data_IF_056778119034
#
_entry.id   IF_056778119034
#
_cell.length_a   1.000
_cell.length_b   1.000
_cell.length_c   1.000
_cell.angle_alpha   90.00
_cell.angle_beta   90.00
_cell.angle_gamma   90.00
#
_symmetry.space_group_name_H-M   'P 1'
#
loop_
_entity.id
_entity.type
_entity.pdbx_description
1 polymer ?
#
# COMPACT_ATOMS: atom_id res chain seq x y z
N UNK A 1 8.19 -31.09 -27.01
CA UNK A 1 7.62 -29.80 -27.01
C UNK A 1 7.36 -29.78 -25.19
N UNK A 2 7.39 -28.44 -25.06
CA UNK A 2 7.01 -27.95 -23.29
C UNK A 2 6.29 -26.67 -23.82
N UNK A 3 5.58 -26.60 -22.88
CA UNK A 3 4.49 -25.42 -22.75
C UNK A 3 4.37 -25.04 -21.52
N UNK A 4 4.21 -23.67 -21.59
CA UNK A 4 4.00 -22.51 -20.32
C UNK A 4 2.48 -22.26 -20.48
N UNK A 5 2.28 -22.80 -18.96
CA UNK A 5 0.86 -22.70 -18.60
C UNK A 5 0.46 -21.46 -17.86
N UNK A 6 -0.59 -21.04 -18.70
CA UNK A 6 -1.03 -19.81 -18.25
C UNK A 6 -1.47 -19.81 -16.27
N UNK A 7 -1.31 -18.78 -15.47
CA UNK A 7 -2.29 -18.90 -14.57
C UNK A 7 -3.08 -18.07 -14.67
N UNK A 8 -4.25 -18.09 -13.73
CA UNK A 8 -5.40 -16.97 -13.31
C UNK A 8 -5.28 -16.14 -12.49
N UNK A 9 -4.11 -16.33 -11.60
CA UNK A 9 -3.36 -15.69 -10.72
C UNK A 9 -2.22 -14.62 -11.24
N UNK A 10 -1.78 -14.05 -12.54
CA UNK A 10 -1.44 -12.93 -12.83
C UNK A 10 -1.94 -11.74 -12.23
N UNK A 11 -2.00 -11.55 -11.20
CA UNK A 11 -2.76 -10.58 -10.41
C UNK A 11 -1.42 -9.55 -10.55
N UNK A 12 -1.79 -8.21 -11.16
CA UNK A 12 -1.48 -7.37 -10.67
C UNK A 12 -1.58 -6.18 -9.75
N UNK A 13 -0.42 -6.60 -8.84
CA UNK A 13 -0.91 -5.36 -7.84
C UNK A 13 -1.03 -4.61 -7.96
N UNK A 14 -2.09 -3.54 -7.78
CA UNK A 14 -2.78 -2.21 -7.76
C UNK A 14 -2.79 -1.61 -6.32
N UNK A 15 -2.32 -0.29 -6.53
CA UNK A 15 -3.09 0.68 -5.38
C UNK A 15 -3.61 1.76 -6.15
N UNK A 16 -4.48 1.92 -5.44
CA UNK A 16 -5.11 3.54 -5.91
C UNK A 16 -5.04 4.52 -4.38
N UNK A 17 -4.60 5.85 -5.06
CA UNK A 17 -4.17 6.67 -4.08
C UNK A 17 -5.90 7.43 -4.35
N UNK A 18 -6.34 8.12 -3.25
CA UNK A 18 -7.43 8.92 -3.16
C UNK A 18 -7.06 10.08 -2.11
N UNK A 19 -7.84 10.88 -2.34
CA UNK A 19 -7.12 12.34 -1.20
C UNK A 19 -7.24 11.92 0.23
N UNK A 20 -8.32 10.82 1.05
CA UNK A 20 -7.89 10.69 1.84
C UNK A 20 -8.32 9.38 2.42
N UNK A 21 -7.87 8.55 1.45
CA UNK A 21 -7.44 7.30 1.53
C UNK A 21 -6.79 6.31 0.33
N UNK A 22 -6.05 5.11 0.92
CA UNK A 22 -5.50 4.40 -0.05
C UNK A 22 -6.31 3.03 0.01
N UNK A 23 -6.73 2.25 -1.44
CA UNK A 23 -7.14 0.99 -1.78
C UNK A 23 -6.55 -0.22 -2.33
N UNK A 24 -5.84 -0.89 -1.79
CA UNK A 24 -5.37 -2.22 -2.47
C UNK A 24 -6.03 -3.09 -3.08
N UNK A 25 -5.81 -3.53 -4.78
CA UNK A 25 -6.68 -4.45 -5.08
C UNK A 25 -6.47 -5.78 -4.14
N UNK A 26 -7.19 -7.21 -4.59
CA UNK A 26 -7.42 -8.21 -4.26
C UNK A 26 -5.54 -8.88 -4.16
N UNK A 27 -4.87 -8.88 -5.13
CA UNK A 27 -3.81 -9.06 -5.30
C UNK A 27 -2.88 -8.57 -4.81
N UNK A 28 -3.15 -7.03 -3.95
CA UNK A 28 -2.23 -6.89 -2.99
C UNK A 28 -2.36 -6.81 -1.63
N UNK A 29 -3.66 -6.97 -1.43
CA UNK A 29 -4.21 -7.51 -0.08
C UNK A 29 -3.94 -8.53 0.36
N UNK A 30 -3.14 -9.54 -0.16
CA UNK A 30 -2.84 -10.71 -0.19
C UNK A 30 -1.39 -10.78 0.74
N UNK A 31 -0.51 -9.90 1.04
CA UNK A 31 0.45 -9.45 1.85
C UNK A 31 0.17 -8.79 2.93
N UNK A 32 -0.98 -8.55 3.21
CA UNK A 32 -1.61 -7.95 4.56
C UNK A 32 -2.61 -9.03 5.15
N UNK A 33 -3.21 -10.43 5.04
CA UNK A 33 -4.18 -10.49 5.49
C UNK A 33 -4.34 -10.84 6.76
N UNK A 34 -2.67 -10.80 7.29
CA UNK A 34 -2.55 -11.10 8.69
C UNK A 34 -1.88 -10.02 9.49
N UNK A 35 -2.37 -9.00 9.31
CA UNK A 35 -2.19 -7.90 9.99
C UNK A 35 -3.37 -6.88 10.27
N UNK A 36 -3.40 -5.86 10.96
CA UNK A 36 -4.55 -5.00 10.85
C UNK A 36 -3.77 -3.77 11.00
N UNK A 37 -2.42 -3.25 10.87
CA UNK A 37 -2.15 -2.03 10.64
C UNK A 37 -0.51 -2.05 9.47
N UNK A 38 -0.60 -0.88 9.47
CA UNK A 38 0.44 -0.95 8.46
C UNK A 38 1.30 0.31 8.64
N UNK A 39 2.90 0.13 7.91
CA UNK A 39 3.14 1.38 7.90
C UNK A 39 2.99 2.52 6.60
N UNK A 40 3.15 3.60 6.69
CA UNK A 40 3.69 4.65 5.42
C UNK A 40 4.51 5.55 5.44
N UNK A 41 4.96 5.17 4.40
CA UNK A 41 6.42 5.95 4.44
C UNK A 41 6.61 6.07 2.79
N UNK A 42 7.67 7.37 2.44
CA UNK A 42 7.55 7.53 0.83
C UNK A 42 9.44 8.22 0.81
N UNK A 43 9.82 8.24 0.02
CA UNK A 43 11.00 8.80 -0.39
C UNK A 43 11.34 9.42 -1.86
N UNK A 44 11.45 10.38 -1.13
CA UNK A 44 11.58 12.23 -1.71
C UNK A 44 12.13 11.76 -2.98
N UNK A 45 13.89 11.05 -3.06
CA UNK A 45 14.67 10.75 -3.84
C UNK A 45 14.52 10.39 -5.07
N UNK A 46 13.55 8.88 -4.30
CA UNK A 46 12.87 8.05 -5.67
C UNK A 46 11.65 8.31 -6.21
N UNK A 47 11.26 9.47 -5.58
CA UNK A 47 9.68 9.04 -5.89
C UNK A 47 8.49 7.69 -5.54
N UNK A 48 9.30 7.23 -4.10
CA UNK A 48 8.41 5.71 -4.20
C UNK A 48 7.71 6.46 -2.65
N UNK A 49 6.39 5.46 -2.72
CA UNK A 49 5.54 5.48 -1.58
C UNK A 49 6.12 4.18 -1.24
N UNK A 50 5.97 3.76 0.13
CA UNK A 50 5.94 2.43 0.50
C UNK A 50 5.17 2.20 2.05
N UNK A 51 4.03 1.02 1.74
CA UNK A 51 3.55 0.01 2.49
C UNK A 51 3.76 -0.95 3.44
N UNK A 52 4.48 -1.20 4.63
CA UNK A 52 4.52 -1.98 5.20
C UNK A 52 4.03 -2.56 6.44
N UNK A 53 3.61 -4.11 6.47
CA UNK A 53 2.43 -4.58 6.98
C UNK A 53 3.30 -4.60 8.51
N UNK A 54 2.73 -4.46 9.47
CA UNK A 54 2.81 -4.74 11.18
C UNK A 54 2.41 -5.45 11.59
N UNK A 55 3.24 -6.53 12.05
CA UNK A 55 3.04 -7.43 12.61
C UNK A 55 2.20 -7.68 14.13
N UNK A 56 1.11 -8.07 14.92
CA UNK A 56 0.72 -7.74 16.15
C UNK A 56 1.83 -8.03 17.13
N UNK A 57 3.01 -8.90 16.69
CA UNK A 57 4.20 -9.12 17.84
C UNK A 57 5.01 -7.72 17.94
N UNK A 58 4.87 -7.31 16.81
CA UNK A 58 5.63 -5.68 16.74
C UNK A 58 5.13 -4.78 17.77
N UNK A 59 3.54 -4.74 17.14
CA UNK A 59 2.70 -3.56 17.97
C UNK A 59 3.02 -3.66 19.62
N UNK A 60 2.67 -4.90 20.14
CA UNK A 60 2.53 -5.37 21.55
C UNK A 60 4.16 -5.10 21.68
N UNK A 61 5.10 -5.19 21.76
CA UNK A 61 6.28 -4.84 21.50
C UNK A 61 7.24 -3.44 21.67
N UNK A 62 6.00 -2.85 21.09
CA UNK A 62 6.10 -1.01 20.68
C UNK A 62 7.06 -1.13 19.83
N UNK A 63 7.37 -1.90 18.76
CA UNK A 63 8.74 -1.46 18.06
C UNK A 63 8.26 -0.35 17.24
N UNK A 64 7.05 0.16 16.68
CA UNK A 64 6.84 1.60 16.28
C UNK A 64 5.98 2.13 17.42
N UNK A 65 6.13 3.85 17.05
CA UNK A 65 5.39 4.95 17.81
C UNK A 65 3.90 4.59 17.14
N UNK A 66 3.06 4.44 18.36
CA UNK A 66 1.62 4.39 17.97
C UNK A 66 1.08 5.70 16.81
N UNK A 67 1.31 6.87 16.56
CA UNK A 67 1.38 7.64 15.81
C UNK A 67 1.78 7.32 14.46
N UNK A 68 2.70 6.31 13.58
CA UNK A 68 2.98 6.02 12.79
C UNK A 68 2.15 4.13 12.17
N UNK A 69 1.56 4.16 13.16
CA UNK A 69 0.40 2.94 12.78
C UNK A 69 -0.60 3.28 12.31
N UNK A 70 -1.28 3.02 11.14
CA UNK A 70 -2.21 2.95 10.58
C UNK A 70 -2.80 1.91 9.92
N UNK A 71 -4.30 1.82 10.65
CA UNK A 71 -5.12 0.78 10.43
C UNK A 71 -5.70 0.94 8.71
N UNK A 72 -5.49 -1.32 8.53
CA UNK A 72 -5.67 -1.63 7.24
C UNK A 72 -7.18 -2.35 7.51
N UNK A 73 -8.25 -2.16 6.42
CA UNK A 73 -9.24 -2.65 6.69
C UNK A 73 -9.17 -3.75 5.25
N UNK A 74 -9.33 -4.58 5.35
CA UNK A 74 -9.84 -5.99 4.54
C UNK A 74 -10.63 -6.47 3.92
N UNK A 75 -11.50 -6.65 3.09
CA UNK A 75 -12.79 -6.93 2.38
C UNK A 75 -12.52 -8.35 1.83
N UNK A 76 -13.82 -8.03 0.72
CA UNK A 76 -13.56 -9.97 -0.27
C UNK A 76 -12.80 -9.34 -1.37
N UNK A 77 -12.89 -7.82 -1.38
CA UNK A 77 -12.29 -7.90 -3.12
C UNK A 77 -11.46 -7.04 -2.69
N UNK A 78 -11.25 -6.02 -1.77
CA UNK A 78 -10.24 -5.01 -2.04
C UNK A 78 -9.91 -4.75 -0.33
N UNK A 79 -8.35 -3.96 0.07
CA UNK A 79 -8.68 -3.11 1.17
C UNK A 79 -8.40 -2.08 0.84
N UNK A 80 -8.50 -0.77 2.31
CA UNK A 80 -8.62 -0.11 2.70
C UNK A 80 -7.67 0.98 3.50
N UNK A 81 -6.58 1.94 3.43
CA UNK A 81 -6.27 2.50 4.37
C UNK A 81 -6.56 3.70 4.33
N UNK A 82 -6.67 4.21 5.65
CA UNK A 82 -7.58 5.49 5.39
C UNK A 82 -6.64 6.23 6.29
N UNK A 83 -6.21 7.39 5.54
CA UNK A 83 -5.16 8.63 6.40
C UNK A 83 -5.48 9.79 5.29
N UNK A 84 -6.57 10.61 6.44
CA UNK A 84 -6.30 12.11 5.65
C UNK A 84 -4.91 13.13 5.13
N UNK A 85 -4.08 12.61 6.66
CA UNK A 85 -3.00 13.82 6.51
C UNK A 85 -1.90 12.66 5.46
N UNK A 86 -1.96 11.76 5.34
CA UNK A 86 -1.20 11.24 4.70
C UNK A 86 -1.33 11.69 3.02
N UNK A 87 -2.45 11.81 2.14
CA UNK A 87 -3.14 12.02 1.63
C UNK A 87 -2.73 13.69 1.03
N UNK A 88 -2.54 14.55 2.02
CA UNK A 88 -2.12 15.89 1.92
C UNK A 88 -0.73 15.75 1.72
N UNK A 89 0.09 15.07 2.70
CA UNK A 89 1.14 14.75 2.38
C UNK A 89 1.84 14.51 0.97
N UNK A 90 1.27 13.46 0.51
CA UNK A 90 1.28 12.35 -0.94
C UNK A 90 1.21 13.91 -1.89
N UNK A 91 -0.17 14.58 -1.77
CA UNK A 91 -0.28 15.71 -2.90
C UNK A 91 0.52 16.99 -2.83
N UNK A 92 1.44 17.10 -2.04
CA UNK A 92 2.23 18.25 -2.08
C UNK A 92 3.72 17.74 -2.43
N UNK A 93 4.03 16.72 -2.11
CA UNK A 93 5.39 16.30 -2.06
C UNK A 93 5.55 15.56 -3.71
N UNK A 94 4.47 15.10 -4.00
CA UNK A 94 4.32 14.87 -5.53
C UNK A 94 3.90 15.52 -6.51
N UNK A 95 3.48 16.28 -6.54
CA UNK A 95 2.78 17.39 -6.83
C UNK A 95 1.39 16.78 -7.76
N UNK A 96 0.89 15.69 -6.86
CA UNK A 96 -0.97 15.07 -7.02
C UNK A 96 -1.44 15.65 -6.58
N UNK A 97 -2.65 16.09 -8.09
CA UNK A 97 -3.63 16.99 -7.82
C UNK A 97 -4.75 16.29 -8.26
N UNK A 98 -5.99 16.21 -6.76
CA UNK A 98 -7.16 15.39 -7.09
C UNK A 98 -8.40 16.00 -7.56
N UNK A 99 -8.27 17.65 -8.00
CA UNK A 99 -9.08 17.86 -8.33
C UNK A 99 -9.63 17.54 -9.84
N UNK A 100 -9.20 17.22 -10.54
CA UNK A 100 -8.69 16.90 -11.74
C UNK A 100 -9.34 15.51 -11.84
N UNK A 101 -8.93 14.58 -10.59
CA UNK A 101 -9.24 13.34 -10.92
C UNK A 101 -9.22 12.62 -9.27
N UNK A 102 -10.41 11.49 -9.38
CA UNK A 102 -10.64 11.00 -7.72
C UNK A 102 -9.60 10.55 -7.59
N UNK A 103 -8.72 9.73 -8.16
CA UNK A 103 -7.78 9.00 -7.62
C UNK A 103 -6.50 8.25 -8.56
N UNK A 104 -5.11 8.29 -8.54
CA UNK A 104 -4.04 7.72 -9.24
C UNK A 104 -3.76 6.30 -8.57
N UNK A 105 -4.01 5.15 -9.70
CA UNK A 105 -3.38 4.23 -9.90
C UNK A 105 -2.26 3.76 -10.05
N UNK A 106 -2.05 3.14 -9.14
CA UNK A 106 -0.21 2.62 -9.49
C UNK A 106 -0.42 1.49 -9.80
N UNK A 107 0.79 0.36 -10.22
CA UNK A 107 1.33 -0.98 -10.06
C UNK A 107 2.40 -0.78 -9.24
N UNK A 108 2.17 -1.89 -8.00
CA UNK A 108 2.71 -2.05 -6.82
C UNK A 108 3.60 -3.19 -6.84
N UNK A 109 5.20 -3.26 -5.99
CA UNK A 109 6.07 -4.57 -6.45
C UNK A 109 6.00 -4.38 -4.36
N UNK A 110 6.07 -6.35 -4.14
CA UNK A 110 6.33 -6.43 -2.93
C UNK A 110 7.71 -6.88 -2.97
N UNK A 111 8.35 -6.13 -2.00
CA UNK A 111 9.75 -6.22 -1.69
C UNK A 111 10.25 -7.24 -0.50
N UNK A 112 10.23 -8.77 -1.03
CA UNK A 112 10.39 -9.57 0.37
C UNK A 112 11.29 -9.36 1.22
N UNK A 113 12.50 -8.83 0.63
CA UNK A 113 13.60 -8.60 1.58
C UNK A 113 13.71 -7.73 2.51
N UNK A 114 12.62 -6.52 2.18
CA UNK A 114 12.24 -5.62 3.48
C UNK A 114 10.99 -5.51 4.10
N UNK A 115 10.37 -6.56 3.05
CA UNK A 115 8.47 -6.84 3.84
C UNK A 115 7.78 -6.18 4.03
N UNK A 116 8.36 -5.19 2.53
CA UNK A 116 6.87 -3.80 2.13
C UNK A 116 6.61 -4.00 0.72
N UNK A 117 5.31 -3.49 0.56
CA UNK A 117 4.69 -2.66 -0.56
C UNK A 117 5.36 -1.65 -1.40
N UNK A 118 5.65 -1.70 -2.52
CA UNK A 118 6.09 -0.59 -2.86
C UNK A 118 5.83 0.36 -4.11
N UNK A 119 5.43 1.77 -4.27
CA UNK A 119 4.51 1.99 -5.44
C UNK A 119 6.04 3.07 -6.19
N UNK A 120 5.72 2.98 -7.32
CA UNK A 120 6.76 4.02 -8.15
C UNK A 120 5.88 5.16 -8.57
N UNK A 121 6.41 6.58 -8.27
CA UNK A 121 5.32 7.28 -8.74
C UNK A 121 5.60 8.07 -10.32
#
# INVERSE_FOLDING_TARGET
MSFKWTTNDIATMTISIYETNITLNKAACRHFEEVTHVLLGFDDETDRIAIKPVTKEEIDNEIYPASQLHRIFLGKSYGRITNKNFGEDISQRFQIDFSDKQCYKYQAKFDVIHQMMIIQL
#
